data_IF_675865197719
#
_entry.id   IF_675865197719
#
_cell.length_a   1.000
_cell.length_b   1.000
_cell.length_c   1.000
_cell.angle_alpha   90.00
_cell.angle_beta   90.00
_cell.angle_gamma   90.00
#
_symmetry.space_group_name_H-M   'P 1'
#
loop_
_entity.id
_entity.type
_entity.pdbx_description
1 polymer ?
#
# COMPACT_ATOMS: atom_id res chain seq x y z
N UNK A 1 -5.57 5.79 -8.43
CA UNK A 1 -4.98 5.12 -7.09
C UNK A 1 -3.83 4.85 -6.67
N UNK A 2 -3.17 4.48 -7.66
CA UNK A 2 -1.56 4.17 -7.98
C UNK A 2 -0.28 5.24 -7.66
N UNK A 3 -1.21 6.01 -7.85
CA UNK A 3 -0.22 7.73 -7.80
C UNK A 3 -0.39 8.00 -6.15
N UNK A 4 -1.99 7.97 -5.47
CA UNK A 4 -1.94 8.24 -4.38
C UNK A 4 -1.34 7.52 -2.95
N UNK A 5 -1.46 6.50 -3.41
CA UNK A 5 -0.92 5.08 -2.48
C UNK A 5 0.44 5.19 -2.51
N UNK A 6 0.97 5.54 -3.82
CA UNK A 6 2.93 5.60 -4.01
C UNK A 6 3.00 7.08 -2.78
N UNK A 7 2.28 7.94 -3.17
CA UNK A 7 2.49 8.94 -2.19
C UNK A 7 2.12 8.79 -0.61
N UNK A 8 1.34 8.45 -0.09
CA UNK A 8 0.80 7.59 1.22
C UNK A 8 1.73 7.09 1.74
N UNK A 9 2.05 5.76 0.69
CA UNK A 9 3.09 4.81 1.74
C UNK A 9 4.42 5.81 1.26
N UNK A 10 5.22 6.70 1.01
CA UNK A 10 6.21 7.41 1.10
C UNK A 10 6.24 8.23 1.98
N UNK A 11 5.33 8.78 2.31
CA UNK A 11 5.80 9.60 3.18
C UNK A 11 5.25 8.71 5.05
N UNK A 12 3.81 7.51 4.73
CA UNK A 12 4.20 7.14 6.21
C UNK A 12 5.52 5.94 6.44
N UNK A 13 6.19 5.59 5.17
CA UNK A 13 7.43 4.39 6.02
C UNK A 13 8.75 5.67 5.79
N UNK A 14 8.19 6.84 5.22
CA UNK A 14 9.80 7.38 4.78
C UNK A 14 11.06 7.28 3.67
N UNK A 15 9.77 6.86 2.53
CA UNK A 15 10.82 6.52 1.34
C UNK A 15 10.71 7.31 0.23
N UNK A 16 11.35 7.88 -0.55
CA UNK A 16 11.43 8.03 -1.67
C UNK A 16 10.82 7.89 -2.79
N UNK A 17 9.52 8.79 -3.18
CA UNK A 17 8.61 8.33 -4.31
C UNK A 17 8.99 7.55 -5.69
N UNK A 18 10.20 8.13 -5.69
CA UNK A 18 11.03 7.85 -7.18
C UNK A 18 11.49 6.15 -6.65
N UNK A 19 11.54 6.13 -5.77
CA UNK A 19 11.76 4.48 -5.19
C UNK A 19 11.15 3.36 -5.67
N UNK A 20 9.83 3.64 -5.31
CA UNK A 20 8.87 2.56 -5.46
C UNK A 20 8.54 2.71 -7.06
N UNK A 21 7.55 1.74 -7.39
CA UNK A 21 7.67 0.81 -8.68
C UNK A 21 6.30 0.36 -8.53
N UNK A 22 5.42 0.20 -9.62
CA UNK A 22 4.47 -1.16 -9.36
C UNK A 22 4.67 -2.00 -9.27
N UNK A 23 6.41 -2.56 -10.03
CA UNK A 23 6.55 -4.27 -9.76
C UNK A 23 7.46 -3.94 -8.45
N UNK A 24 7.40 -2.95 -7.84
CA UNK A 24 8.62 -2.79 -6.91
C UNK A 24 7.54 -3.80 -5.54
N UNK A 25 8.53 -4.73 -4.92
CA UNK A 25 7.54 -5.49 -3.45
C UNK A 25 8.20 -4.79 -2.62
N UNK A 26 7.04 -5.13 -1.67
CA UNK A 26 7.46 -4.45 -0.02
C UNK A 26 8.69 -5.00 0.35
N UNK A 27 9.07 -6.20 0.18
CA UNK A 27 9.77 -7.11 0.52
C UNK A 27 11.25 -5.85 -0.22
N UNK A 28 11.24 -5.78 -1.32
CA UNK A 28 12.61 -5.29 -2.15
C UNK A 28 13.25 -3.74 -0.93
N UNK A 29 11.81 -2.95 -1.02
CA UNK A 29 11.90 -1.95 -0.39
C UNK A 29 12.59 -2.05 1.31
N UNK A 30 12.76 -3.12 1.58
CA UNK A 30 13.07 -3.29 2.90
C UNK A 30 11.78 -3.06 4.06
N UNK A 31 10.72 -3.03 3.90
CA UNK A 31 9.34 -2.92 4.09
C UNK A 31 8.98 -4.34 4.93
N UNK A 32 8.70 -4.26 6.88
CA UNK A 32 8.53 -5.36 7.02
C UNK A 32 6.78 -5.32 6.70
N UNK A 33 6.24 -6.66 7.37
CA UNK A 33 4.93 -7.00 6.67
C UNK A 33 3.99 -6.77 7.86
N UNK A 34 4.85 -5.81 8.79
CA UNK A 34 3.94 -5.10 10.08
C UNK A 34 4.10 -3.63 9.48
N UNK A 35 4.54 -3.33 9.11
CA UNK A 35 4.53 -1.86 8.41
C UNK A 35 3.53 -1.76 7.29
N UNK A 36 3.50 -2.53 6.41
CA UNK A 36 2.32 -3.12 5.29
C UNK A 36 0.81 -2.70 6.22
N UNK A 37 0.54 -3.44 6.93
CA UNK A 37 -0.56 -4.05 7.91
C UNK A 37 -0.94 -2.08 8.60
N UNK A 38 0.25 -1.38 9.01
CA UNK A 38 -0.57 -0.30 9.80
C UNK A 38 -0.10 0.53 8.87
N UNK A 39 -0.24 1.08 7.60
CA UNK A 39 0.22 1.80 6.39
C UNK A 39 -1.44 1.18 6.18
N UNK A 40 -1.89 0.31 6.05
CA UNK A 40 -3.19 -0.42 5.32
C UNK A 40 -4.06 0.54 6.10
N UNK A 41 -3.98 0.16 7.52
CA UNK A 41 -4.83 0.31 8.69
C UNK A 41 -5.22 1.86 8.47
N UNK A 42 -3.99 2.68 8.24
CA UNK A 42 -4.44 4.00 8.37
C UNK A 42 -4.55 4.61 6.83
N UNK A 43 -4.41 3.41 5.75
CA UNK A 43 -5.11 4.31 4.44
C UNK A 43 -6.76 3.96 4.43
N UNK A 44 -7.18 2.59 5.27
CA UNK A 44 -8.52 2.53 6.04
C UNK A 44 -9.36 3.78 6.21
N UNK A 45 -8.52 4.20 7.37
CA UNK A 45 -9.23 5.27 8.19
C UNK A 45 -9.13 6.56 7.06
N UNK A 46 -8.37 6.63 6.27
CA UNK A 46 -8.14 7.77 5.43
C UNK A 46 -9.55 7.79 4.46
N UNK A 47 -9.74 6.76 3.83
CA UNK A 47 -10.58 6.48 3.03
C UNK A 47 -11.77 6.44 2.96
N UNK A 48 -11.93 5.79 4.87
CA UNK A 48 -13.46 4.89 4.99
C UNK A 48 -13.40 4.08 4.52
N UNK A 49 -13.06 2.78 4.10
CA UNK A 49 -13.14 1.75 3.78
C UNK A 49 -12.29 0.54 4.50
N UNK A 50 -12.97 -0.31 4.06
CA UNK A 50 -12.27 -1.84 5.08
C UNK A 50 -11.57 -2.56 4.31
N UNK A 51 -10.40 -2.62 4.53
CA UNK A 51 -9.06 -3.25 3.54
C UNK A 51 -8.89 -4.20 4.25
N UNK A 52 -9.12 -5.67 3.77
CA UNK A 52 -9.11 -6.79 4.40
C UNK A 52 -7.71 -7.69 3.53
N UNK A 53 -6.75 -7.54 4.35
CA UNK A 53 -5.92 -7.69 3.34
C UNK A 53 -4.82 -9.53 3.79
N UNK A 54 -6.14 -9.80 5.26
CA UNK A 54 -5.46 -11.13 5.54
C UNK A 54 -5.58 -12.11 4.93
N UNK A 55 -6.49 -12.15 3.99
CA UNK A 55 -7.11 -13.44 2.78
C UNK A 55 -5.78 -13.08 1.64
N UNK A 56 -5.42 -12.08 1.24
CA UNK A 56 -4.68 -11.39 0.16
C UNK A 56 -3.36 -11.86 -0.06
N UNK A 57 -2.44 -12.07 -0.88
CA UNK A 57 -1.14 -12.28 -1.51
C UNK A 57 -0.86 -11.18 -1.97
N UNK A 58 -0.93 -9.80 -1.52
CA UNK A 58 -0.58 -8.76 -1.88
C UNK A 58 1.02 -8.24 -2.26
N UNK A 59 1.67 -8.46 -2.86
CA UNK A 59 2.94 -8.12 -2.50
C UNK A 59 3.95 -7.32 -3.16
N UNK A 60 3.09 -6.48 -4.26
CA UNK A 60 3.68 -5.32 -4.95
C UNK A 60 2.52 -3.61 -4.94
N UNK A 61 2.78 -3.07 -4.91
CA UNK A 61 2.58 -1.88 -4.94
C UNK A 61 1.22 -1.89 -5.84
N UNK A 62 1.46 -2.18 -7.00
CA UNK A 62 0.31 -2.47 -7.87
C UNK A 62 -0.63 -3.11 -7.98
N UNK A 63 -0.14 -4.40 -6.99
CA UNK A 63 -1.27 -5.30 -6.45
C UNK A 63 -2.42 -4.63 -5.59
N UNK A 64 -1.42 -3.53 -4.16
CA UNK A 64 -2.41 -3.20 -3.61
C UNK A 64 -3.07 -1.96 -3.66
N UNK A 65 -2.53 -1.38 -4.71
CA UNK A 65 -3.17 0.05 -5.65
C UNK A 65 -4.66 -1.12 -6.20
N UNK A 66 -4.22 -1.93 -7.25
CA UNK A 66 -5.81 -2.37 -7.54
C UNK A 66 -6.59 -2.91 -6.33
N UNK A 67 -6.33 -3.67 -5.28
CA UNK A 67 -6.96 -3.97 -4.20
C UNK A 67 -7.70 -3.07 -3.78
N UNK A 68 -7.14 -1.81 -3.46
CA UNK A 68 -7.80 -0.68 -2.40
C UNK A 68 -8.80 0.11 -3.64
N UNK A 69 -8.29 0.09 -5.16
CA UNK A 69 -9.15 0.28 -5.93
C UNK A 69 -10.42 -0.14 -6.31
N UNK A 70 -10.47 -1.21 -5.88
CA UNK A 70 -11.71 -2.22 -6.04
C UNK A 70 -12.77 -2.48 -4.96
N UNK A 71 -11.78 -2.23 -4.15
CA UNK A 71 -12.93 -1.37 -3.05
C UNK A 71 -13.78 -0.07 -2.48
N UNK A 72 -13.36 0.91 -3.31
CA UNK A 72 -13.61 2.10 -3.76
C UNK A 72 -14.72 2.34 -4.61
N UNK A 73 -14.54 1.13 -5.38
CA UNK A 73 -15.79 1.11 -6.58
C UNK A 73 -17.03 0.68 -6.13
#
# INVERSE_FOLDING_TARGET
MYEKLVAFAAEHLELDPAEISPESTFEDLGIDSLDVVEMVMDLESELGVELEMEDQKITTFQELADFVESKLN
#
